data_IF_366441637750
#
_entry.id   IF_366441637750
#
_cell.length_a   1.000
_cell.length_b   1.000
_cell.length_c   1.000
_cell.angle_alpha   90.00
_cell.angle_beta   90.00
_cell.angle_gamma   90.00
#
_symmetry.space_group_name_H-M   'P 1'
#
loop_
_entity.id
_entity.type
_entity.pdbx_description
1 polymer ?
#
# COMPACT_ATOMS: atom_id res chain seq x y z
N UNK A 1 -44.04 34.45 8.28
CA UNK A 1 -43.92 33.23 7.22
C UNK A 1 -42.19 33.13 7.09
N UNK A 2 -42.15 31.89 7.62
CA UNK A 2 -40.47 31.26 8.12
C UNK A 2 -40.48 30.04 6.78
N UNK A 3 -39.74 30.59 5.21
CA UNK A 3 -39.71 29.57 4.07
C UNK A 3 -38.74 29.35 3.53
N UNK A 4 -37.65 30.39 3.22
CA UNK A 4 -36.14 30.34 2.65
C UNK A 4 -34.89 30.45 3.38
N UNK A 5 -34.54 29.83 4.40
CA UNK A 5 -33.47 29.53 5.30
C UNK A 5 -32.66 27.71 5.07
N UNK A 6 -33.68 27.36 5.24
CA UNK A 6 -33.62 25.74 5.18
C UNK A 6 -33.04 24.95 3.68
N UNK A 7 -33.12 25.30 2.75
CA UNK A 7 -32.35 25.39 1.39
C UNK A 7 -30.99 25.33 0.85
N UNK A 8 -30.22 26.11 1.62
CA UNK A 8 -29.21 26.73 1.29
C UNK A 8 -28.28 26.19 2.09
N UNK A 9 -28.56 25.23 3.31
CA UNK A 9 -27.55 24.85 3.94
C UNK A 9 -27.54 23.13 3.56
N UNK A 10 -28.51 23.06 2.52
CA UNK A 10 -28.12 21.34 1.98
C UNK A 10 -27.33 20.82 0.51
N UNK A 11 -26.58 22.04 0.23
CA UNK A 11 -26.08 21.58 -0.76
C UNK A 11 -24.73 21.76 -0.99
N UNK A 12 -23.93 21.30 0.13
CA UNK A 12 -22.59 21.37 0.63
C UNK A 12 -22.17 20.09 1.41
N UNK A 13 -23.00 18.72 0.87
CA UNK A 13 -22.53 17.70 1.04
C UNK A 13 -21.50 17.50 0.17
N UNK A 14 -20.21 17.95 1.02
CA UNK A 14 -18.66 17.51 0.13
C UNK A 14 -18.65 16.37 -0.07
N UNK A 15 -18.70 15.97 -1.33
CA UNK A 15 -18.05 15.13 -1.46
C UNK A 15 -17.03 14.53 -1.43
N UNK A 16 -16.64 13.89 -0.30
CA UNK A 16 -15.28 13.79 0.10
C UNK A 16 -14.57 12.20 -1.04
N UNK A 17 -14.42 12.51 -1.97
CA UNK A 17 -13.86 11.72 -2.89
C UNK A 17 -12.38 11.27 -2.52
N UNK A 18 -11.96 10.27 -1.85
CA UNK A 18 -10.97 9.67 -1.21
C UNK A 18 -10.22 9.79 -2.50
N UNK A 19 -8.94 10.09 -2.34
CA UNK A 19 -8.29 10.74 -3.89
C UNK A 19 -7.38 9.41 -3.81
N UNK A 20 -7.11 8.50 -4.70
CA UNK A 20 -6.10 7.44 -4.52
C UNK A 20 -5.10 8.31 -4.78
N UNK A 21 -3.93 8.24 -3.69
CA UNK A 21 -2.81 8.52 -3.74
C UNK A 21 -1.60 7.34 -4.08
N UNK A 22 -1.21 7.34 -4.91
CA UNK A 22 0.44 6.27 -5.11
C UNK A 22 1.52 7.08 -4.03
N UNK A 23 1.91 6.08 -3.31
CA UNK A 23 3.56 5.51 -2.59
C UNK A 23 4.22 6.01 -3.40
N UNK A 24 5.17 7.06 -3.14
CA UNK A 24 6.44 6.98 -3.77
C UNK A 24 7.42 6.52 -2.93
N UNK A 25 7.60 5.12 -3.02
CA UNK A 25 8.44 4.25 -3.09
C UNK A 25 9.68 3.95 -4.23
N UNK A 26 10.59 4.29 -3.42
CA UNK A 26 12.26 3.89 -4.31
C UNK A 26 13.09 2.87 -3.87
N UNK A 27 13.23 2.25 -4.72
CA UNK A 27 14.12 1.13 -4.48
C UNK A 27 15.36 1.36 -3.38
N UNK A 28 15.80 2.24 -3.44
CA UNK A 28 17.11 2.27 -2.62
C UNK A 28 16.94 3.00 -1.51
N UNK A 29 15.52 3.16 -1.17
CA UNK A 29 14.96 2.81 0.10
C UNK A 29 14.46 1.63 0.85
N UNK A 30 13.94 0.81 0.00
CA UNK A 30 14.47 -0.85 0.52
C UNK A 30 14.68 -1.48 2.19
N UNK A 31 15.97 -0.98 2.40
CA UNK A 31 16.25 -1.74 3.46
C UNK A 31 15.66 -0.93 4.96
N UNK A 32 15.06 0.23 4.76
CA UNK A 32 14.74 1.46 5.54
C UNK A 32 13.16 0.76 5.36
N UNK A 33 12.53 0.91 4.30
CA UNK A 33 10.97 0.05 4.08
C UNK A 33 10.95 -0.99 4.74
N UNK A 34 11.86 -1.99 4.60
CA UNK A 34 11.83 -3.58 5.10
C UNK A 34 11.55 -3.24 6.86
N UNK A 35 12.76 -2.74 7.01
CA UNK A 35 12.51 -2.40 8.81
C UNK A 35 11.09 -1.93 9.29
N UNK A 36 10.48 -1.09 8.90
CA UNK A 36 9.72 -0.34 8.94
C UNK A 36 8.45 -1.38 8.67
N UNK A 37 8.33 -2.46 7.73
CA UNK A 37 7.23 -3.48 7.58
C UNK A 37 6.89 -4.66 8.54
N UNK A 38 8.70 -4.54 8.86
CA UNK A 38 8.59 -5.76 10.24
C UNK A 38 8.16 -5.25 11.43
N UNK A 39 8.19 -3.50 11.90
CA UNK A 39 7.62 -3.35 12.73
C UNK A 39 5.87 -3.30 12.80
N UNK A 40 5.52 -2.87 11.26
CA UNK A 40 4.53 -2.30 10.74
C UNK A 40 3.21 -4.06 10.79
N UNK A 41 3.90 -5.00 10.89
CA UNK A 41 3.33 -5.99 10.72
C UNK A 41 4.37 -7.13 11.63
N UNK A 42 4.55 -6.95 12.53
CA UNK A 42 5.65 -7.68 13.82
C UNK A 42 5.70 -8.68 13.22
N UNK A 43 6.78 -8.74 12.28
CA UNK A 43 7.79 -10.09 11.64
C UNK A 43 8.75 -10.61 12.20
N UNK A 44 8.86 -11.33 12.84
CA UNK A 44 9.69 -12.03 13.23
C UNK A 44 10.62 -13.35 12.50
N UNK A 45 11.96 -12.99 12.53
CA UNK A 45 12.58 -14.36 11.56
C UNK A 45 12.89 -15.55 12.73
N UNK A 46 13.12 -16.78 12.06
CA UNK A 46 14.08 -17.50 12.78
C UNK A 46 15.40 -17.33 12.77
N UNK A 47 15.84 -16.77 11.90
CA UNK A 47 17.01 -17.05 11.34
C UNK A 47 17.54 -16.13 11.01
N UNK A 48 19.15 -15.14 10.26
CA UNK A 48 19.39 -15.18 9.95
C UNK A 48 19.23 -14.86 8.39
N UNK A 49 19.65 -16.15 8.03
CA UNK A 49 19.10 -16.93 6.82
C UNK A 49 17.89 -16.33 6.50
N UNK A 50 16.41 -16.97 6.72
CA UNK A 50 15.47 -16.67 6.58
C UNK A 50 15.21 -15.12 6.20
N UNK A 51 15.94 -14.36 7.24
CA UNK A 51 15.69 -12.68 7.10
C UNK A 51 16.34 -12.37 5.82
N UNK A 52 17.39 -12.83 5.31
CA UNK A 52 17.95 -12.32 3.84
C UNK A 52 17.33 -13.16 3.20
N UNK A 53 16.66 -14.30 3.22
CA UNK A 53 15.76 -14.98 1.91
C UNK A 53 14.36 -13.95 1.61
N UNK A 54 13.81 -13.28 3.07
CA UNK A 54 12.88 -12.59 3.16
C UNK A 54 12.74 -10.96 2.72
N UNK A 55 14.11 -10.74 3.07
CA UNK A 55 14.29 -9.22 2.84
C UNK A 55 14.24 -9.11 0.97
N UNK A 56 15.11 -10.13 0.36
CA UNK A 56 15.13 -10.49 -1.23
C UNK A 56 13.50 -10.52 -1.36
N UNK A 57 12.75 -11.38 -1.13
CA UNK A 57 11.27 -11.31 -1.74
C UNK A 57 10.65 -9.92 -1.00
N UNK A 58 10.82 -9.51 -0.36
CA UNK A 58 10.24 -8.44 -0.41
C UNK A 58 10.97 -7.11 -1.09
N UNK A 59 11.77 -6.91 -1.45
CA UNK A 59 12.38 -6.33 -2.26
C UNK A 59 11.74 -6.71 -3.97
N UNK A 60 11.80 -7.65 -4.12
CA UNK A 60 11.15 -7.85 -5.66
C UNK A 60 9.50 -7.98 -5.75
N UNK A 61 9.00 -7.46 -4.66
CA UNK A 61 7.49 -7.58 -4.36
C UNK A 61 7.40 -5.99 -4.34
N UNK A 62 8.61 -5.15 -3.62
CA UNK A 62 8.62 -3.49 -4.03
C UNK A 62 8.54 -3.39 -5.06
N UNK A 63 9.77 -4.01 -5.72
CA UNK A 63 10.15 -3.33 -7.20
C UNK A 63 8.46 -3.49 -8.39
N UNK A 64 7.69 -4.54 -8.20
CA UNK A 64 6.49 -4.61 -8.55
C UNK A 64 5.74 -3.59 -8.19
N UNK A 65 5.43 -3.70 -7.25
CA UNK A 65 4.36 -2.44 -6.79
C UNK A 65 4.95 -1.32 -7.85
N UNK A 66 6.00 -0.30 -7.49
CA UNK A 66 6.51 0.82 -8.00
C UNK A 66 6.45 0.32 -9.71
N UNK A 67 6.63 -0.40 -10.08
CA UNK A 67 6.42 -0.89 -11.71
C UNK A 67 4.67 -0.50 -11.81
N UNK A 68 4.07 -1.33 -10.96
CA UNK A 68 2.75 -1.20 -11.30
C UNK A 68 2.07 0.23 -10.78
N UNK A 69 2.13 0.93 -9.91
CA UNK A 69 1.74 2.30 -9.85
C UNK A 69 2.16 2.98 -10.79
N UNK A 70 3.76 3.18 -11.47
CA UNK A 70 3.95 3.21 -12.54
C UNK A 70 3.53 3.82 -13.88
N UNK A 71 2.54 2.40 -13.76
CA UNK A 71 1.39 2.24 -15.32
C UNK A 71 -0.06 2.70 -14.95
N UNK A 72 0.17 2.98 -13.61
CA UNK A 72 -1.11 3.65 -13.59
C UNK A 72 -1.44 5.11 -14.13
N UNK A 73 -2.49 5.24 -14.78
CA UNK A 73 -3.27 6.61 -15.34
C UNK A 73 -3.14 7.52 -13.82
N UNK A 74 -3.40 8.98 -14.67
CA UNK A 74 -3.01 10.32 -13.81
C UNK A 74 -4.87 11.08 -13.84
N UNK A 75 -5.32 10.71 -12.75
CA UNK A 75 -5.43 10.08 -11.79
C UNK A 75 -5.78 8.74 -12.01
N UNK A 76 -5.23 7.58 -10.59
CA UNK A 76 -5.20 6.33 -10.48
C UNK A 76 -6.13 5.37 -10.61
N UNK A 77 -6.66 4.81 -10.95
CA UNK A 77 -7.57 3.50 -10.74
C UNK A 77 -7.14 2.61 -9.57
N UNK A 78 -5.98 2.35 -9.53
CA UNK A 78 -5.77 1.56 -8.44
C UNK A 78 -4.67 1.83 -8.05
N UNK A 79 -3.78 1.46 -6.50
CA UNK A 79 -2.82 1.76 -5.93
C UNK A 79 -2.33 0.45 -5.10
N UNK A 80 -1.00 0.41 -5.52
CA UNK A 80 -0.44 -0.57 -4.69
C UNK A 80 0.92 -0.44 -3.91
N UNK A 81 0.53 -0.70 -2.72
CA UNK A 81 1.22 -0.44 -1.86
C UNK A 81 2.04 -1.44 -0.59
N UNK A 82 2.86 -1.41 0.04
CA UNK A 82 3.19 -2.48 1.40
C UNK A 82 1.98 -2.81 1.79
N UNK A 83 2.08 -4.24 1.85
CA UNK A 83 0.82 -5.14 2.85
C UNK A 83 1.90 -5.98 3.56
N UNK A 84 1.19 -6.96 4.53
CA UNK A 84 0.94 -7.83 5.05
C UNK A 84 2.02 -9.10 4.37
N UNK A 85 1.87 -9.10 2.71
CA UNK A 85 2.38 -9.80 1.90
C UNK A 85 3.50 -9.88 1.51
N UNK A 86 3.63 -8.74 1.48
CA UNK A 86 4.92 -8.03 0.88
C UNK A 86 6.44 -8.80 1.16
N UNK A 87 6.46 -10.04 2.21
CA UNK A 87 7.51 -10.69 2.24
C UNK A 87 7.31 -12.43 1.83
N UNK A 88 6.35 -12.46 0.93
CA UNK A 88 5.70 -13.76 0.64
C UNK A 88 5.68 -13.50 -1.00
N UNK A 89 6.09 -15.14 -1.44
CA UNK A 89 5.80 -15.34 -2.86
C UNK A 89 4.35 -15.95 -3.05
N UNK A 90 3.74 -15.59 -4.55
CA UNK A 90 2.50 -16.13 -4.52
C UNK A 90 2.08 -17.27 -4.58
N UNK A 91 3.06 -18.44 -4.46
CA UNK A 91 3.30 -20.03 -4.05
C UNK A 91 2.80 -19.87 -2.76
N UNK A 92 3.38 -19.02 -1.51
CA UNK A 92 3.06 -19.20 -0.32
C UNK A 92 1.96 -18.48 -0.04
N UNK A 93 1.17 -18.05 -0.75
CA UNK A 93 -0.27 -16.83 -0.24
C UNK A 93 -1.23 -18.19 -0.96
N UNK A 94 -1.17 -18.95 -1.98
CA UNK A 94 -2.16 -19.97 -2.34
C UNK A 94 -1.97 -21.40 -1.85
N UNK A 95 -0.96 -21.32 -0.71
CA UNK A 95 -1.20 -22.77 -0.33
C UNK A 95 -2.11 -22.84 1.25
N UNK A 96 -2.25 -22.02 1.46
CA UNK A 96 -2.97 -21.42 2.66
C UNK A 96 -4.49 -21.86 2.53
N UNK A 97 -4.57 -23.53 1.95
CA UNK A 97 -6.41 -23.83 1.61
C UNK A 97 -6.45 -25.49 2.51
#
# INVERSE_FOLDING_TARGET
MLRYTVCVFLLIVLTNAETLIKPDYKLEDAPKLFQQFKKDYHRQYANEAEEQMRYKIFVSNLKEIIRLNAMQPNPPITVYKINQFADRTPKEIGHGR
#
